data_IF_595646914480
#
_entry.id   IF_595646914480
#
_cell.length_a   1.000
_cell.length_b   1.000
_cell.length_c   1.000
_cell.angle_alpha   90.00
_cell.angle_beta   90.00
_cell.angle_gamma   90.00
#
_symmetry.space_group_name_H-M   'P 1'
#
loop_
_entity.id
_entity.type
_entity.pdbx_description
1 polymer ?
#
# COMPACT_ATOMS: atom_id res chain seq x y z
N UNK A 1 -34.23 -116.74 1.87
CA UNK A 1 -33.33 -116.06 2.74
C UNK A 1 -33.71 -116.05 4.35
N UNK A 2 -33.20 -116.73 4.95
CA UNK A 2 -33.70 -117.18 6.51
C UNK A 2 -33.15 -116.26 7.04
N UNK A 3 -33.74 -115.17 7.33
CA UNK A 3 -32.85 -114.03 8.90
C UNK A 3 -33.21 -114.70 9.72
N UNK A 4 -31.53 -115.30 10.06
CA UNK A 4 -30.95 -115.25 11.65
C UNK A 4 -31.82 -114.85 12.70
N UNK A 5 -32.77 -114.91 13.60
CA UNK A 5 -32.85 -114.35 14.48
C UNK A 5 -31.81 -113.98 15.92
N UNK A 6 -31.47 -113.28 15.90
CA UNK A 6 -30.09 -113.11 17.25
C UNK A 6 -31.35 -113.73 18.14
N UNK A 7 -30.59 -115.13 18.60
CA UNK A 7 -29.80 -115.48 19.57
C UNK A 7 -30.20 -114.51 20.59
N UNK A 8 -31.11 -113.88 21.79
CA UNK A 8 -31.30 -113.29 23.23
C UNK A 8 -30.39 -113.61 23.78
N UNK A 9 -29.26 -113.61 24.41
CA UNK A 9 -28.58 -114.40 25.33
C UNK A 9 -29.43 -113.99 26.64
N UNK A 10 -30.09 -115.36 26.63
CA UNK A 10 -31.03 -115.24 28.47
C UNK A 10 -29.75 -115.68 29.26
N UNK A 11 -29.56 -114.69 30.09
CA UNK A 11 -28.68 -115.17 31.32
C UNK A 11 -29.86 -114.88 32.42
N UNK A 12 -29.34 -116.13 33.06
CA UNK A 12 -30.28 -116.14 34.27
C UNK A 12 -30.20 -115.37 35.31
N UNK A 13 -30.95 -114.58 35.68
CA UNK A 13 -30.48 -113.43 37.09
C UNK A 13 -31.27 -113.69 38.23
N UNK A 14 -30.76 -114.06 39.14
CA UNK A 14 -31.78 -114.44 40.09
C UNK A 14 -32.50 -112.70 40.57
N UNK A 15 -34.00 -113.31 41.27
CA UNK A 15 -34.78 -112.09 41.48
C UNK A 15 -34.50 -110.88 42.22
N UNK A 16 -33.43 -111.29 43.28
CA UNK A 16 -32.84 -110.34 44.29
C UNK A 16 -31.79 -109.42 43.25
N UNK A 17 -30.76 -110.07 42.29
CA UNK A 17 -29.87 -109.24 41.50
C UNK A 17 -30.63 -108.12 40.25
N UNK A 18 -31.89 -108.95 39.83
CA UNK A 18 -32.50 -108.41 38.82
C UNK A 18 -33.72 -107.12 39.53
N UNK A 19 -33.60 -106.96 40.77
CA UNK A 19 -34.30 -105.58 41.71
C UNK A 19 -33.25 -104.93 42.09
N UNK A 20 -32.09 -105.23 42.60
CA UNK A 20 -31.18 -104.37 42.79
C UNK A 20 -30.46 -103.66 41.65
N UNK A 21 -29.90 -104.08 40.51
CA UNK A 21 -30.01 -103.76 39.13
C UNK A 21 -31.07 -103.09 38.73
N UNK A 22 -32.11 -103.28 38.55
CA UNK A 22 -33.37 -102.24 38.37
C UNK A 22 -33.19 -100.78 39.16
N UNK A 23 -32.81 -101.12 40.65
CA UNK A 23 -33.07 -99.78 41.63
C UNK A 23 -31.67 -98.42 41.38
N UNK A 24 -30.77 -99.41 40.99
CA UNK A 24 -29.24 -98.75 40.87
C UNK A 24 -29.63 -97.75 39.27
N UNK A 25 -30.27 -98.77 38.37
CA UNK A 25 -30.44 -98.37 37.19
C UNK A 25 -31.67 -96.73 37.49
N UNK A 26 -32.64 -97.17 37.62
CA UNK A 26 -33.54 -95.87 38.64
C UNK A 26 -32.69 -94.71 39.15
N UNK A 27 -32.09 -95.27 40.67
CA UNK A 27 -31.62 -94.04 40.62
C UNK A 27 -30.18 -93.03 40.11
N UNK A 28 -29.58 -93.92 38.91
CA UNK A 28 -28.80 -93.08 38.56
C UNK A 28 -29.73 -92.34 37.05
N UNK A 29 -30.81 -92.84 36.48
CA UNK A 29 -31.41 -92.70 35.87
C UNK A 29 -32.17 -90.81 36.59
N UNK A 30 -32.67 -91.11 37.95
CA UNK A 30 -32.88 -90.01 38.56
C UNK A 30 -31.65 -88.65 38.77
N UNK A 31 -30.53 -89.21 38.50
CA UNK A 31 -29.10 -88.66 38.66
C UNK A 31 -28.95 -87.49 37.34
N UNK A 32 -29.37 -88.72 36.35
CA UNK A 32 -29.07 -88.18 34.97
C UNK A 32 -30.11 -87.46 34.51
N UNK A 33 -31.56 -87.52 34.98
CA UNK A 33 -32.39 -86.42 34.60
C UNK A 33 -32.31 -85.06 35.77
N UNK A 34 -32.15 -85.24 36.96
CA UNK A 34 -31.36 -83.56 37.51
C UNK A 34 -30.30 -82.70 36.74
N UNK A 35 -28.94 -83.83 36.33
CA UNK A 35 -28.04 -83.08 35.58
C UNK A 35 -28.37 -82.50 34.08
N UNK A 36 -29.66 -82.91 33.65
CA UNK A 36 -29.92 -82.60 32.21
C UNK A 36 -30.54 -81.12 32.65
N UNK A 37 -31.53 -81.04 33.89
CA UNK A 37 -32.24 -79.89 34.44
C UNK A 37 -31.67 -78.85 34.69
N UNK A 38 -30.29 -79.10 35.58
CA UNK A 38 -29.88 -78.43 36.20
C UNK A 38 -28.52 -77.64 35.22
N UNK A 39 -28.28 -78.34 34.20
CA UNK A 39 -27.66 -77.75 32.59
C UNK A 39 -28.38 -76.99 32.06
N UNK A 40 -29.91 -77.58 32.10
CA UNK A 40 -30.70 -76.94 31.17
C UNK A 40 -31.05 -75.21 31.81
N UNK A 41 -30.94 -75.37 33.10
CA UNK A 41 -31.27 -74.30 33.90
C UNK A 41 -30.23 -73.19 33.84
N UNK A 42 -29.01 -73.44 34.17
CA UNK A 42 -27.87 -72.73 33.89
C UNK A 42 -27.66 -72.37 32.44
N UNK A 43 -28.19 -72.89 31.73
CA UNK A 43 -27.63 -72.52 30.10
C UNK A 43 -28.39 -71.07 29.96
N UNK A 44 -30.01 -71.32 30.03
CA UNK A 44 -31.09 -70.58 30.60
C UNK A 44 -30.59 -69.29 31.40
N UNK A 45 -29.95 -69.23 32.58
CA UNK A 45 -29.85 -68.15 33.40
C UNK A 45 -28.47 -67.72 32.75
N UNK A 46 -27.44 -68.11 32.05
CA UNK A 46 -26.54 -67.85 31.24
C UNK A 46 -26.56 -66.90 29.74
N UNK A 47 -27.67 -67.52 29.52
CA UNK A 47 -28.34 -66.95 28.30
C UNK A 47 -28.95 -65.05 28.49
N UNK A 48 -29.50 -65.13 29.93
CA UNK A 48 -30.31 -64.15 30.42
C UNK A 48 -29.29 -62.86 30.89
N UNK A 49 -28.13 -63.36 31.26
CA UNK A 49 -26.89 -62.65 31.82
C UNK A 49 -26.11 -62.42 30.87
N UNK A 50 -25.59 -62.81 29.42
CA UNK A 50 -25.44 -62.72 28.16
C UNK A 50 -26.59 -61.28 27.23
N UNK A 51 -27.49 -61.79 27.41
CA UNK A 51 -28.22 -60.76 26.94
C UNK A 51 -28.19 -59.52 27.71
N UNK A 52 -28.20 -59.41 28.99
CA UNK A 52 -27.84 -57.99 29.76
C UNK A 52 -26.95 -57.32 29.69
N UNK A 53 -25.79 -58.09 29.68
CA UNK A 53 -24.65 -57.39 29.26
C UNK A 53 -24.41 -56.72 27.34
N UNK A 54 -25.37 -57.64 26.91
CA UNK A 54 -25.57 -57.36 25.42
C UNK A 54 -26.19 -55.80 25.38
N UNK A 55 -27.09 -56.04 25.72
CA UNK A 55 -27.88 -54.67 26.17
C UNK A 55 -27.43 -53.47 26.35
N UNK A 56 -26.78 -53.93 27.79
CA UNK A 56 -25.83 -52.60 28.35
C UNK A 56 -25.08 -52.56 27.00
N UNK A 57 -23.87 -53.05 26.81
CA UNK A 57 -23.32 -52.60 25.77
C UNK A 57 -23.38 -51.74 24.42
N UNK A 58 -24.61 -52.08 23.92
CA UNK A 58 -25.37 -51.65 23.33
C UNK A 58 -25.56 -50.16 23.13
N UNK A 59 -26.37 -50.22 24.78
CA UNK A 59 -27.12 -48.88 25.38
C UNK A 59 -25.63 -47.80 25.12
N UNK A 60 -24.50 -48.27 25.99
CA UNK A 60 -23.50 -47.34 26.09
C UNK A 60 -22.63 -46.92 24.74
N UNK A 61 -22.56 -48.12 23.27
CA UNK A 61 -22.08 -47.48 22.40
C UNK A 61 -22.93 -46.57 21.59
N UNK A 62 -24.42 -47.09 21.79
CA UNK A 62 -25.18 -45.61 21.19
C UNK A 62 -24.95 -44.26 22.37
N UNK A 63 -24.62 -44.48 23.33
CA UNK A 63 -24.75 -43.24 23.95
C UNK A 63 -23.21 -42.54 23.42
N UNK A 64 -21.98 -43.37 23.52
CA UNK A 64 -21.08 -43.45 22.79
C UNK A 64 -20.80 -42.08 21.48
N UNK A 65 -21.29 -42.55 20.45
CA UNK A 65 -21.68 -42.49 18.96
C UNK A 65 -22.61 -41.19 19.03
N UNK A 66 -23.80 -41.26 20.23
CA UNK A 66 -24.65 -40.15 20.12
C UNK A 66 -23.68 -38.88 20.73
N UNK A 67 -22.89 -38.86 21.68
CA UNK A 67 -21.90 -38.20 21.96
C UNK A 67 -20.55 -37.81 21.22
N UNK A 68 -20.21 -38.36 20.26
CA UNK A 68 -19.23 -38.44 19.15
C UNK A 68 -20.08 -37.53 18.53
N UNK A 69 -20.98 -37.72 17.57
CA UNK A 69 -21.88 -37.10 16.81
C UNK A 69 -22.10 -35.62 17.44
N UNK A 70 -22.58 -35.46 18.36
CA UNK A 70 -23.04 -34.36 18.87
C UNK A 70 -21.20 -33.32 18.67
N UNK A 71 -20.20 -34.06 19.52
CA UNK A 71 -19.17 -33.17 19.07
C UNK A 71 -18.40 -32.90 18.12
N UNK A 72 -18.54 -34.19 17.15
CA UNK A 72 -18.22 -33.93 16.14
C UNK A 72 -19.33 -32.27 15.00
N UNK A 73 -20.58 -32.28 15.30
CA UNK A 73 -21.16 -31.30 14.78
C UNK A 73 -20.71 -30.02 15.81
N UNK A 74 -20.75 -29.82 16.93
CA UNK A 74 -20.37 -28.41 17.40
C UNK A 74 -18.77 -27.88 16.61
N UNK A 75 -17.81 -29.34 16.76
CA UNK A 75 -16.37 -29.18 15.85
C UNK A 75 -17.20 -28.46 14.57
N UNK A 76 -17.75 -28.84 13.82
CA UNK A 76 -18.01 -28.47 12.79
C UNK A 76 -18.93 -26.96 12.43
N UNK A 77 -19.33 -26.78 13.38
CA UNK A 77 -19.97 -25.25 13.84
C UNK A 77 -19.01 -24.63 13.93
N UNK A 78 -18.07 -24.81 14.71
CA UNK A 78 -16.96 -23.61 15.40
C UNK A 78 -16.11 -23.37 14.14
N UNK A 79 -16.20 -24.78 12.87
CA UNK A 79 -15.28 -24.18 12.09
C UNK A 79 -15.78 -23.88 10.79
N UNK A 80 -16.91 -23.59 10.80
CA UNK A 80 -17.52 -22.51 9.83
C UNK A 80 -17.69 -21.20 10.38
N UNK A 81 -17.75 -20.84 11.80
CA UNK A 81 -17.76 -19.71 12.28
C UNK A 81 -16.21 -18.84 11.63
N UNK A 82 -15.10 -20.14 12.26
CA UNK A 82 -13.68 -19.84 11.61
C UNK A 82 -13.77 -19.23 10.17
N UNK A 83 -13.87 -19.88 9.66
CA UNK A 83 -14.00 -19.69 8.11
C UNK A 83 -14.54 -18.54 7.44
N UNK A 84 -15.69 -17.87 8.02
CA UNK A 84 -16.75 -16.95 7.95
C UNK A 84 -15.82 -15.96 8.47
N UNK A 85 -15.36 -15.84 10.00
CA UNK A 85 -14.62 -14.77 10.50
C UNK A 85 -12.48 -14.61 9.57
N UNK A 86 -12.38 -15.82 9.05
CA UNK A 86 -11.16 -15.58 8.21
C UNK A 86 -11.50 -15.13 7.29
N UNK A 87 -12.84 -15.22 6.18
CA UNK A 87 -12.73 -14.33 5.29
C UNK A 87 -12.93 -13.23 5.08
N UNK A 88 -13.83 -12.53 6.79
CA UNK A 88 -14.24 -11.24 6.72
C UNK A 88 -12.84 -10.09 7.03
N UNK A 89 -12.01 -11.21 7.92
CA UNK A 89 -10.67 -10.81 8.21
C UNK A 89 -9.72 -10.40 6.77
N UNK A 90 -9.89 -10.83 6.32
CA UNK A 90 -9.16 -11.03 4.51
C UNK A 90 -9.95 -9.89 3.64
N UNK A 91 -11.38 -9.92 3.53
CA UNK A 91 -12.12 -9.00 3.07
C UNK A 91 -11.55 -7.53 2.99
N UNK A 92 -11.56 -7.08 4.77
CA UNK A 92 -10.79 -5.93 5.50
C UNK A 92 -9.81 -5.83 5.01
N UNK A 93 -8.71 -6.82 4.98
CA UNK A 93 -7.45 -6.43 4.64
C UNK A 93 -7.04 -6.22 3.39
N UNK A 94 -8.10 -6.37 2.37
CA UNK A 94 -8.15 -6.24 0.95
C UNK A 94 -8.32 -4.84 1.23
N UNK A 95 -9.43 -4.49 1.61
CA UNK A 95 -9.87 -2.72 0.98
C UNK A 95 -9.01 -1.94 2.14
N UNK A 96 -7.89 -2.33 3.17
CA UNK A 96 -6.66 -1.64 3.78
C UNK A 96 -5.98 -1.49 2.65
N UNK A 97 -5.77 -2.88 2.02
CA UNK A 97 -4.81 -2.26 0.79
C UNK A 97 -5.07 -1.69 -0.42
N UNK A 98 -6.11 -1.48 -0.57
CA UNK A 98 -6.32 -0.77 -1.43
C UNK A 98 -6.43 0.35 -1.41
N UNK A 99 -7.25 0.87 0.14
CA UNK A 99 -6.87 2.49 0.54
C UNK A 99 -5.32 2.72 0.64
N UNK A 100 -4.37 2.14 0.95
CA UNK A 100 -2.99 2.66 1.05
C UNK A 100 -2.63 2.63 -0.07
N UNK A 101 -3.25 2.13 -1.39
CA UNK A 101 -2.31 2.62 -2.56
C UNK A 101 -2.58 3.35 -2.87
N UNK A 102 -4.11 3.20 -2.56
CA UNK A 102 -4.76 5.56 -3.60
C UNK A 102 -3.98 6.15 -2.64
N UNK A 103 -3.66 6.36 -1.32
CA UNK A 103 -2.74 7.22 -0.20
C UNK A 103 -1.45 7.10 -0.85
N UNK A 104 -0.66 6.16 -1.39
CA UNK A 104 0.01 6.27 -1.96
C UNK A 104 0.03 7.31 -3.14
N UNK A 105 -0.63 6.79 -4.10
CA UNK A 105 -0.80 7.45 -5.55
C UNK A 105 -0.83 8.88 -5.40
N UNK A 106 -1.98 9.35 -4.38
CA UNK A 106 -2.33 10.62 -4.39
C UNK A 106 -0.59 11.24 -3.70
N UNK A 107 -0.05 10.93 -2.43
CA UNK A 107 0.87 11.26 -2.24
C UNK A 107 1.75 11.77 -3.34
N UNK A 108 2.74 10.54 -4.26
CA UNK A 108 3.25 10.96 -5.66
C UNK A 108 2.76 12.03 -6.01
N UNK A 109 1.61 11.91 -6.33
CA UNK A 109 1.30 12.83 -7.10
C UNK A 109 1.11 14.53 -6.81
N UNK A 110 1.10 14.93 -5.30
CA UNK A 110 1.28 16.30 -4.69
C UNK A 110 2.79 16.21 -4.49
N UNK A 111 3.27 15.24 -4.68
CA UNK A 111 4.70 15.09 -4.75
C UNK A 111 4.90 16.02 -5.86
N UNK A 112 4.99 14.97 -7.13
CA UNK A 112 5.27 15.93 -8.27
C UNK A 112 4.91 17.38 -8.37
N UNK A 113 3.38 17.35 -7.95
CA UNK A 113 3.02 18.81 -8.44
C UNK A 113 4.00 19.68 -7.33
N UNK A 114 3.97 19.38 -6.24
CA UNK A 114 5.13 20.02 -5.75
C UNK A 114 6.49 20.59 -6.36
N UNK A 115 6.64 20.00 -6.76
CA UNK A 115 8.18 19.74 -7.12
C UNK A 115 8.13 20.40 -8.25
N UNK A 116 7.22 20.70 -9.10
CA UNK A 116 6.72 21.62 -10.38
C UNK A 116 6.92 22.56 -10.00
N UNK A 117 5.80 22.77 -8.88
CA UNK A 117 5.95 24.28 -8.12
C UNK A 117 7.15 24.77 -7.56
N UNK A 118 7.79 24.03 -7.39
CA UNK A 118 9.38 24.62 -6.60
C UNK A 118 10.47 24.92 -7.62
N UNK A 119 10.34 24.12 -8.89
CA UNK A 119 10.69 24.58 -10.18
C UNK A 119 10.22 26.08 -10.45
N UNK A 120 8.67 26.36 -10.60
CA UNK A 120 8.48 27.23 -11.37
C UNK A 120 8.49 28.49 -9.85
N UNK A 121 8.58 27.99 -9.22
CA UNK A 121 9.06 28.96 -8.05
C UNK A 121 10.37 29.52 -7.94
N UNK A 122 11.31 28.54 -8.10
CA UNK A 122 13.31 28.93 -7.95
C UNK A 122 13.63 30.34 -8.19
N UNK A 123 13.95 30.68 -8.30
CA UNK A 123 14.96 32.30 -8.32
C UNK A 123 15.56 32.16 -9.55
N UNK A 124 15.29 32.90 -10.21
CA UNK A 124 16.03 32.92 -11.84
C UNK A 124 17.45 33.49 -11.28
N UNK A 125 18.14 32.84 -12.56
CA UNK A 125 19.95 32.84 -12.29
C UNK A 125 20.25 32.85 -13.66
N UNK A 126 21.02 33.21 -13.96
CA UNK A 126 21.55 33.22 -15.66
C UNK A 126 22.28 31.57 -15.46
N UNK A 127 21.92 30.94 -16.51
CA UNK A 127 22.50 29.39 -16.89
C UNK A 127 24.13 29.85 -17.56
N UNK A 128 25.12 28.61 -17.44
CA UNK A 128 26.27 29.09 -17.62
C UNK A 128 26.27 29.68 -19.21
N UNK A 129 25.82 28.91 -20.13
CA UNK A 129 25.77 29.30 -21.61
C UNK A 129 24.97 30.74 -21.56
N UNK A 130 24.06 31.33 -20.93
CA UNK A 130 23.36 32.79 -20.75
C UNK A 130 24.38 33.52 -20.83
N UNK A 131 25.10 33.13 -19.74
CA UNK A 131 26.35 34.16 -19.07
C UNK A 131 27.26 34.47 -20.03
N UNK A 132 27.93 33.23 -20.96
CA UNK A 132 29.00 33.16 -21.55
C UNK A 132 28.53 34.29 -22.79
N UNK A 133 27.23 33.80 -22.95
CA UNK A 133 26.69 34.90 -24.21
C UNK A 133 26.55 36.04 -24.25
N UNK A 134 26.39 36.16 -23.18
CA UNK A 134 26.10 37.76 -22.21
C UNK A 134 27.01 38.48 -22.03
N UNK A 135 28.51 38.18 -21.67
CA UNK A 135 29.67 38.24 -21.28
C UNK A 135 30.24 38.84 -22.69
N UNK A 136 30.12 38.22 -23.92
CA UNK A 136 30.83 38.00 -25.29
C UNK A 136 30.10 39.16 -25.91
N UNK A 137 29.14 39.41 -25.98
CA UNK A 137 28.51 40.68 -26.54
C UNK A 137 28.60 41.76 -25.53
N UNK A 138 28.83 41.44 -23.88
CA UNK A 138 28.92 43.16 -23.22
C UNK A 138 30.22 43.47 -23.52
N UNK A 139 31.26 42.88 -24.05
CA UNK A 139 32.57 43.07 -23.64
C UNK A 139 32.80 43.99 -25.27
N UNK A 140 31.89 43.92 -26.78
CA UNK A 140 31.77 44.56 -27.63
C UNK A 140 30.98 46.30 -27.32
N UNK A 141 30.19 46.21 -26.74
CA UNK A 141 29.23 46.41 -26.45
C UNK A 141 29.45 48.01 -25.39
N UNK A 142 30.47 47.62 -24.18
CA UNK A 142 31.10 48.72 -23.61
C UNK A 142 31.76 49.23 -23.34
N UNK A 143 32.52 48.69 -25.08
CA UNK A 143 33.77 49.97 -25.53
C UNK A 143 33.09 51.04 -26.46
N UNK A 144 31.33 51.14 -25.97
CA UNK A 144 30.39 52.12 -26.43
C UNK A 144 29.56 52.70 -25.41
N UNK A 145 29.24 52.42 -24.90
CA UNK A 145 28.37 52.15 -23.68
C UNK A 145 29.43 52.17 -22.22
N UNK A 146 30.00 53.43 -21.65
CA UNK A 146 30.37 53.60 -20.91
C UNK A 146 29.91 53.38 -18.98
N UNK A 147 28.24 53.10 -18.87
CA UNK A 147 27.74 53.10 -18.15
C UNK A 147 26.23 52.59 -18.41
N UNK A 148 25.75 51.71 -17.14
CA UNK A 148 24.97 50.78 -17.65
C UNK A 148 24.08 50.87 -15.94
N UNK A 149 22.86 51.27 -15.84
CA UNK A 149 22.47 51.40 -14.89
C UNK A 149 21.71 50.71 -15.06
N UNK A 150 21.39 49.79 -13.65
CA UNK A 150 20.65 48.42 -13.11
C UNK A 150 20.29 48.52 -11.98
N UNK A 151 18.71 48.81 -12.27
CA UNK A 151 17.59 48.76 -10.44
C UNK A 151 16.67 47.18 -10.68
N UNK A 152 16.61 46.79 -9.58
CA UNK A 152 15.67 46.14 -9.51
C UNK A 152 14.38 46.05 -8.73
N UNK A 153 13.24 45.64 -8.99
CA UNK A 153 11.74 45.60 -8.16
C UNK A 153 12.53 45.47 -7.00
N UNK A 154 11.64 46.84 -5.90
CA UNK A 154 11.47 47.51 -4.57
C UNK A 154 11.19 45.83 -3.81
N UNK A 155 12.15 45.64 -2.62
CA UNK A 155 11.76 44.59 -1.41
C UNK A 155 11.59 43.03 -2.52
N UNK A 156 11.81 42.85 -3.52
CA UNK A 156 12.10 41.66 -4.19
C UNK A 156 13.49 41.07 -4.09
N UNK A 157 13.69 40.60 -3.02
CA UNK A 157 15.48 39.47 -3.17
C UNK A 157 15.77 39.17 -4.29
N UNK A 158 14.80 38.03 -5.38
CA UNK A 158 15.16 37.51 -6.32
C UNK A 158 15.75 38.55 -7.19
N UNK A 159 15.11 39.57 -7.69
CA UNK A 159 14.95 40.13 -8.64
C UNK A 159 16.04 41.21 -8.52
N UNK A 160 16.45 41.07 -7.23
CA UNK A 160 18.03 41.88 -6.90
C UNK A 160 18.97 41.08 -7.33
N UNK A 161 18.83 39.63 -6.35
CA UNK A 161 19.83 38.57 -7.18
C UNK A 161 20.01 38.50 -8.33
N UNK A 162 18.87 38.34 -8.85
CA UNK A 162 19.38 38.54 -10.90
C UNK A 162 19.84 39.30 -11.03
N UNK A 163 19.54 40.65 -10.92
CA UNK A 163 20.36 41.76 -11.15
C UNK A 163 21.67 42.22 -11.11
N UNK A 164 22.30 41.57 -9.87
CA UNK A 164 23.62 41.59 -9.61
C UNK A 164 24.45 40.80 -10.52
N UNK A 165 23.66 39.13 -11.27
CA UNK A 165 24.38 38.89 -11.96
C UNK A 165 24.53 39.52 -13.40
N UNK A 166 23.74 40.54 -13.63
CA UNK A 166 24.07 41.41 -15.22
C UNK A 166 25.15 42.86 -15.10
N UNK A 167 24.93 42.94 -13.61
CA UNK A 167 25.82 44.02 -12.88
C UNK A 167 27.07 43.61 -13.29
N UNK A 168 27.81 42.31 -12.77
CA UNK A 168 28.64 41.20 -12.68
C UNK A 168 29.63 41.46 -13.98
N UNK A 169 28.41 40.88 -14.89
CA UNK A 169 28.58 40.71 -16.33
C UNK A 169 29.30 42.31 -17.19
N UNK A 170 28.50 42.87 -16.75
CA UNK A 170 28.99 44.34 -17.39
C UNK A 170 30.35 44.73 -17.06
N UNK A 171 30.86 44.82 -15.57
CA UNK A 171 31.47 44.95 -14.72
C UNK A 171 32.63 44.39 -15.44
N UNK A 172 32.57 43.22 -15.37
CA UNK A 172 33.83 42.20 -16.07
C UNK A 172 33.56 42.66 -17.83
N UNK A 173 32.70 43.02 -18.33
CA UNK A 173 33.16 43.68 -20.04
C UNK A 173 33.55 44.72 -19.85
N UNK A 174 33.98 45.72 -18.89
CA UNK A 174 34.43 47.31 -18.61
C UNK A 174 33.89 47.94 -18.34
N UNK A 175 32.46 48.13 -18.68
CA UNK A 175 31.16 48.91 -18.34
C UNK A 175 31.53 49.30 -16.66
N UNK A 176 31.32 50.25 -16.85
CA UNK A 176 30.71 51.22 -15.22
C UNK A 176 29.06 50.32 -15.19
N UNK A 177 28.60 49.69 -14.23
CA UNK A 177 27.42 49.15 -13.89
C UNK A 177 27.03 49.19 -12.17
N UNK A 178 26.02 50.03 -12.07
CA UNK A 178 25.94 49.74 -10.11
C UNK A 178 24.33 49.23 -10.47
N UNK A 179 23.63 48.78 -9.00
CA UNK A 179 22.16 48.29 -9.05
C UNK A 179 22.08 49.81 -7.90
N UNK A 180 21.63 50.75 -8.40
CA UNK A 180 20.74 51.64 -8.34
C UNK A 180 19.51 51.32 -7.49
N UNK A 181 19.85 51.52 -5.71
CA UNK A 181 18.73 51.25 -5.20
C UNK A 181 17.53 52.14 -5.22
N UNK A 182 16.65 51.05 -4.67
CA UNK A 182 15.28 51.26 -5.28
C UNK A 182 14.54 52.64 -4.94
N UNK A 183 14.16 53.46 -6.49
CA UNK A 183 13.99 54.71 -6.05
C UNK A 183 12.43 54.95 -5.66
N UNK A 184 12.13 55.74 -5.12
CA UNK A 184 10.43 55.86 -5.12
C UNK A 184 9.70 55.86 -6.24
N UNK A 185 8.36 55.13 -6.20
CA UNK A 185 7.72 55.03 -7.50
C UNK A 185 7.99 54.07 -9.02
N UNK A 186 9.20 53.17 -8.22
CA UNK A 186 9.15 51.84 -8.73
C UNK A 186 7.91 51.00 -8.14
N UNK A 187 7.30 50.59 -9.16
CA UNK A 187 5.92 49.66 -8.56
C UNK A 187 6.19 48.38 -7.86
N UNK A 188 5.57 47.81 -6.86
CA UNK A 188 6.09 46.38 -6.72
C UNK A 188 6.15 45.15 -7.67
N UNK A 189 4.99 45.39 -8.73
CA UNK A 189 4.75 44.56 -9.44
C UNK A 189 5.44 44.32 -10.89
N UNK A 190 6.66 45.16 -11.08
CA UNK A 190 7.10 44.81 -12.21
C UNK A 190 7.59 43.67 -12.72
N UNK A 191 7.62 43.22 -13.45
CA UNK A 191 7.75 41.61 -13.71
C UNK A 191 8.44 41.47 -15.07
N UNK A 192 9.46 40.43 -15.11
CA UNK A 192 10.44 40.46 -15.98
C UNK A 192 11.74 40.92 -16.18
N UNK A 193 12.46 41.26 -17.37
CA UNK A 193 13.50 42.25 -17.83
C UNK A 193 12.96 43.40 -18.82
N UNK A 194 12.83 44.95 -18.15
CA UNK A 194 12.60 45.72 -19.06
C UNK A 194 13.75 46.80 -19.18
N UNK A 195 13.72 47.24 -20.43
CA UNK A 195 14.70 48.16 -20.86
C UNK A 195 13.65 49.54 -20.68
N UNK A 196 13.90 50.12 -19.85
CA UNK A 196 12.92 51.69 -19.82
C UNK A 196 13.82 52.76 -20.55
N UNK A 197 13.20 53.65 -21.23
CA UNK A 197 13.46 54.48 -22.48
C UNK A 197 12.98 56.20 -21.78
N UNK A 198 13.13 57.46 -21.96
CA UNK A 198 12.72 58.06 -21.56
C UNK A 198 11.58 58.58 -22.42
N UNK A 199 12.14 58.33 -23.73
CA UNK A 199 11.30 58.49 -25.13
C UNK A 199 11.28 57.49 -25.86
N UNK A 200 9.55 56.95 -26.19
CA UNK A 200 9.39 56.02 -26.87
C UNK A 200 10.06 56.00 -28.45
N UNK A 201 9.61 57.30 -28.94
CA UNK A 201 9.88 57.80 -30.40
C UNK A 201 11.53 57.99 -30.79
N UNK A 202 12.17 57.91 -29.52
CA UNK A 202 13.85 58.51 -29.71
C UNK A 202 14.44 57.47 -29.00
N UNK A 203 14.66 56.44 -28.99
CA UNK A 203 15.72 55.02 -28.53
C UNK A 203 17.05 55.52 -28.30
N UNK A 204 17.47 55.66 -27.05
CA UNK A 204 18.93 55.91 -27.38
C UNK A 204 19.19 54.64 -28.36
N UNK A 205 20.83 55.46 -28.75
CA UNK A 205 21.70 54.02 -29.45
C UNK A 205 21.94 53.10 -28.58
N UNK A 206 22.67 53.49 -27.05
CA UNK A 206 23.09 52.92 -26.10
C UNK A 206 21.80 51.59 -25.45
N UNK A 207 20.42 52.22 -25.59
CA UNK A 207 19.26 50.89 -24.89
C UNK A 207 19.25 50.31 -26.16
N UNK A 208 19.42 50.13 -27.64
CA UNK A 208 19.61 49.47 -28.13
C UNK A 208 20.40 48.09 -28.34
N UNK A 209 21.97 49.12 -28.28
CA UNK A 209 22.95 48.11 -28.04
C UNK A 209 23.20 46.66 -26.65
N UNK A 210 22.45 47.90 -25.78
CA UNK A 210 21.84 46.84 -24.41
C UNK A 210 21.21 45.22 -24.59
N UNK A 211 19.66 45.94 -25.65
CA UNK A 211 19.09 44.72 -26.07
C UNK A 211 19.62 43.93 -26.86
N UNK A 212 20.50 44.27 -28.13
CA UNK A 212 21.55 43.46 -28.15
C UNK A 212 22.44 42.41 -27.23
N UNK A 213 22.64 42.48 -26.31
CA UNK A 213 23.35 42.05 -24.71
C UNK A 213 22.12 41.03 -24.80
N UNK A 214 21.09 41.27 -24.20
CA UNK A 214 20.08 40.60 -23.71
C UNK A 214 19.49 39.49 -24.87
N UNK A 215 19.60 39.72 -26.28
CA UNK A 215 19.17 38.96 -27.18
C UNK A 215 19.80 37.66 -27.35
N UNK A 216 21.26 38.03 -27.48
CA UNK A 216 22.30 37.12 -27.67
C UNK A 216 22.41 36.15 -26.58
N UNK A 217 21.84 36.46 -25.20
CA UNK A 217 21.34 35.42 -23.77
C UNK A 217 20.02 34.71 -24.16
N UNK A 218 19.42 35.15 -25.03
CA UNK A 218 17.90 34.69 -25.40
C UNK A 218 16.98 35.26 -24.08
N UNK A 219 17.56 36.77 -23.27
CA UNK A 219 16.93 36.64 -22.04
C UNK A 219 15.66 37.55 -22.88
N UNK A 220 14.32 37.00 -22.74
CA UNK A 220 13.16 38.16 -22.96
C UNK A 220 13.09 39.25 -22.31
N UNK A 221 12.84 40.53 -22.93
CA UNK A 221 12.58 42.05 -22.37
C UNK A 221 11.51 42.26 -23.08
N UNK A 222 11.07 43.93 -22.30
CA UNK A 222 10.07 44.51 -22.78
C UNK A 222 10.83 45.96 -22.70
N UNK A 223 10.36 47.16 -23.49
CA UNK A 223 10.46 48.07 -23.61
C UNK A 223 9.04 49.06 -23.51
N UNK A 224 9.65 49.91 -21.79
CA UNK A 224 8.72 50.87 -21.81
C UNK A 224 9.58 52.14 -21.69
N UNK A 225 8.05 53.21 -21.96
CA UNK A 225 8.56 54.31 -21.63
C UNK A 225 8.77 54.78 -19.94
N UNK A 226 9.51 55.62 -19.45
CA UNK A 226 10.29 56.48 -18.33
C UNK A 226 8.85 57.33 -17.64
N UNK A 227 8.58 57.25 -16.89
CA UNK A 227 7.81 58.55 -15.68
C UNK A 227 8.50 59.51 -15.84
N UNK A 228 8.04 60.61 -15.78
CA UNK A 228 9.57 62.07 -15.60
C UNK A 228 10.13 61.59 -14.48
N UNK A 229 9.68 61.64 -13.33
CA UNK A 229 10.53 61.29 -12.75
C UNK A 229 11.66 59.99 -12.21
N UNK A 230 11.18 59.26 -12.90
CA UNK A 230 11.94 58.20 -13.17
C UNK A 230 13.71 58.49 -13.03
N UNK A 231 14.24 58.55 -12.50
CA UNK A 231 16.07 58.66 -13.19
C UNK A 231 15.83 59.64 -13.96
N UNK A 232 15.87 60.69 -13.64
CA UNK A 232 15.46 62.21 -14.42
C UNK A 232 16.61 63.00 -15.61
N UNK A 233 18.04 61.89 -14.59
CA UNK A 233 19.42 62.25 -15.21
C UNK A 233 19.55 61.36 -16.32
N UNK A 234 19.12 59.95 -16.12
CA UNK A 234 19.24 59.21 -17.64
C UNK A 234 18.53 58.98 -18.66
N UNK A 235 18.84 58.52 -20.13
CA UNK A 235 17.97 58.56 -20.91
C UNK A 235 17.33 57.14 -21.43
N UNK A 236 17.73 56.12 -20.64
CA UNK A 236 17.40 54.90 -20.38
C UNK A 236 18.21 53.99 -19.19
N UNK A 237 17.16 53.39 -18.76
CA UNK A 237 17.61 52.21 -17.41
C UNK A 237 17.26 50.69 -17.58
N UNK A 238 18.02 49.67 -17.21
CA UNK A 238 17.70 48.60 -16.76
C UNK A 238 17.01 48.12 -16.04
N UNK A 239 15.77 47.72 -15.64
CA UNK A 239 14.84 47.43 -14.79
C UNK A 239 14.71 46.14 -14.84
N UNK A 240 15.05 45.29 -13.70
CA UNK A 240 14.75 43.88 -13.62
C UNK A 240 13.59 43.50 -12.61
N UNK A 241 12.93 43.19 -12.77
CA UNK A 241 11.45 42.79 -12.21
C UNK A 241 11.68 41.72 -11.41
N UNK A 242 10.20 41.44 -10.89
CA UNK A 242 10.48 39.75 -10.37
C UNK A 242 9.74 38.65 -11.45
N UNK A 243 9.85 37.63 -11.34
CA UNK A 243 9.96 36.14 -12.13
C UNK A 243 8.17 36.66 -12.48
N UNK A 244 7.94 36.71 -13.94
CA UNK A 244 6.47 36.89 -14.38
C UNK A 244 6.00 35.10 -13.65
N UNK A 245 4.80 35.69 -13.28
CA UNK A 245 4.15 34.05 -12.66
C UNK A 245 3.95 33.57 -14.22
N UNK A 246 3.98 31.76 -13.79
CA UNK A 246 3.30 31.31 -15.22
C UNK A 246 1.99 31.86 -15.54
N UNK A 247 1.84 32.13 -16.86
CA UNK A 247 0.49 32.11 -17.04
C UNK A 247 -0.75 30.79 -16.60
N UNK A 248 -1.75 31.35 -15.74
CA UNK A 248 -2.40 30.18 -15.05
C UNK A 248 -3.37 29.85 -16.32
N UNK A 249 -2.75 29.20 -17.37
CA UNK A 249 -3.86 28.41 -18.63
C UNK A 249 -5.23 27.79 -17.94
#
# INVERSE_FOLDING_TARGET
MKKKMPTLLYIPVSPDLADRAFNSANILLIIGAFLVFASTYVSIRAGSIRDFYSDQRRVENERQTAFAKAEAAEANEGAEVAKADAAQANASAETTRQSNLKLQIALEKERAERLQLEEKVAPRSLSDTERGAMQNQANKVCQRVRRVVVTAANSNNEAQRYGNEFIEIFRQAGCTADLALPIPGLEPGVLGVHIVVRDANHVPEQATLLASVLDAAHIAYETHTAKPDFFPEEQWVLVIGGKPLPSVK
#
